data_IF_747737220401
#
_entry.id   IF_747737220401
#
_cell.length_a   1.000
_cell.length_b   1.000
_cell.length_c   1.000
_cell.angle_alpha   90.00
_cell.angle_beta   90.00
_cell.angle_gamma   90.00
#
_symmetry.space_group_name_H-M   'P 1'
#
loop_
_entity.id
_entity.type
_entity.pdbx_description
1 polymer ?
#
# COMPACT_ATOMS: atom_id res chain seq x y z
N UNK A 1 3.34 8.20 10.00
CA UNK A 1 4.12 7.37 9.19
C UNK A 1 3.54 7.61 8.00
N UNK A 2 4.18 7.37 6.73
CA UNK A 2 3.45 6.84 5.42
C UNK A 2 2.93 5.94 4.76
N UNK A 3 2.19 5.86 3.91
CA UNK A 3 2.14 4.46 3.75
C UNK A 3 3.09 3.30 3.21
N UNK A 4 3.88 3.95 2.85
CA UNK A 4 4.95 2.98 2.18
C UNK A 4 5.94 2.66 3.36
N UNK A 5 6.24 3.69 4.31
CA UNK A 5 6.79 3.31 5.80
C UNK A 5 6.07 2.49 6.68
N UNK A 6 4.91 2.34 6.59
CA UNK A 6 3.69 1.00 6.61
C UNK A 6 4.21 -0.07 5.80
N UNK A 7 4.01 -0.25 5.06
CA UNK A 7 4.38 -1.31 4.39
C UNK A 7 5.29 -1.83 4.24
N UNK A 8 6.55 -1.28 4.38
CA UNK A 8 8.09 -1.71 4.46
C UNK A 8 8.04 -2.75 6.28
N UNK A 9 6.76 -2.60 6.21
CA UNK A 9 7.04 -3.63 7.92
C UNK A 9 6.83 -5.18 7.06
N UNK A 10 6.23 -5.17 6.26
CA UNK A 10 5.99 -6.69 6.01
C UNK A 10 6.53 -7.30 4.51
N UNK A 11 7.39 -6.40 4.12
CA UNK A 11 8.30 -6.82 3.22
C UNK A 11 8.71 -8.45 3.28
N UNK A 12 9.12 -8.68 4.24
CA UNK A 12 9.59 -10.11 4.50
C UNK A 12 8.99 -10.58 4.88
N UNK A 13 7.36 -10.70 4.69
CA UNK A 13 6.20 -11.72 4.88
C UNK A 13 5.71 -12.62 3.79
N UNK A 14 6.06 -13.72 3.87
CA UNK A 14 5.42 -15.06 2.88
C UNK A 14 3.85 -14.69 2.75
N UNK A 15 2.87 -13.52 2.59
CA UNK A 15 1.82 -13.13 2.44
C UNK A 15 1.39 -12.22 1.37
N UNK A 16 0.50 -12.31 0.91
CA UNK A 16 0.17 -11.18 -0.41
C UNK A 16 0.35 -9.78 0.25
N UNK A 17 0.30 -9.52 1.27
CA UNK A 17 0.48 -8.13 1.67
C UNK A 17 2.44 -7.95 1.64
N UNK A 18 2.94 -9.05 1.64
CA UNK A 18 4.41 -8.97 1.66
C UNK A 18 4.48 -8.84 -0.03
N UNK A 19 4.32 -9.41 -0.69
CA UNK A 19 4.11 -9.33 -1.82
C UNK A 19 3.57 -8.03 -2.81
N UNK A 20 2.82 -7.17 -2.07
CA UNK A 20 2.11 -5.97 -2.34
C UNK A 20 3.28 -4.98 -1.62
N UNK A 21 3.75 -5.36 -0.88
CA UNK A 21 4.89 -4.77 -0.17
C UNK A 21 6.66 -4.67 -0.76
N UNK A 22 6.77 -6.09 -1.31
CA UNK A 22 7.94 -5.93 -2.22
C UNK A 22 7.55 -4.91 -3.78
N UNK A 23 6.59 -5.35 -4.18
CA UNK A 23 5.88 -4.75 -5.78
C UNK A 23 6.13 -2.97 -5.68
N UNK A 24 5.60 -2.67 -4.48
CA UNK A 24 5.92 -1.01 -3.70
C UNK A 24 7.61 -0.76 -3.59
N UNK A 25 8.66 -1.59 -3.31
CA UNK A 25 9.74 -1.44 -2.71
C UNK A 25 10.43 -1.23 -4.66
N UNK A 26 9.54 -1.97 -5.00
CA UNK A 26 10.59 -1.80 -6.56
C UNK A 26 9.86 -0.97 -8.09
N UNK A 27 8.65 -0.07 -7.35
CA UNK A 27 7.85 0.20 -7.84
C UNK A 27 8.71 1.89 -7.89
N UNK A 28 9.11 2.27 -8.81
CA UNK A 28 9.90 3.90 -8.68
C UNK A 28 8.75 4.79 -8.93
N UNK A 29 8.31 4.73 -9.77
CA UNK A 29 6.51 5.45 -9.59
C UNK A 29 5.60 5.84 -8.57
N UNK A 30 6.03 4.99 -7.36
CA UNK A 30 4.91 4.87 -6.22
C UNK A 30 4.94 6.15 -5.46
N UNK A 31 4.28 6.99 -4.75
CA UNK A 31 4.12 7.75 -3.84
C UNK A 31 4.99 7.54 -2.39
N UNK A 32 5.82 7.43 -2.42
CA UNK A 32 6.37 6.85 -1.14
C UNK A 32 6.24 7.95 -0.30
N UNK A 33 6.22 9.38 -0.46
CA UNK A 33 6.19 10.24 0.80
C UNK A 33 4.49 10.53 1.28
N UNK A 34 3.47 9.83 0.20
CA UNK A 34 1.79 10.27 0.40
C UNK A 34 1.33 9.74 1.83
N UNK A 35 0.85 10.26 2.51
CA UNK A 35 -0.28 10.09 3.69
C UNK A 35 -1.59 10.42 2.69
N UNK A 36 -1.51 10.65 1.61
CA UNK A 36 -3.11 10.85 1.11
C UNK A 36 -4.12 9.93 0.83
N UNK A 37 -4.70 9.37 1.69
CA UNK A 37 -5.69 7.93 1.43
C UNK A 37 -6.55 8.40 0.25
N UNK A 38 -6.57 9.37 -0.45
CA UNK A 38 -7.09 9.85 -1.57
C UNK A 38 -6.00 9.20 -2.97
N UNK A 39 -5.11 9.88 -3.16
CA UNK A 39 -3.59 9.80 -4.28
C UNK A 39 -3.45 8.18 -3.90
N UNK A 40 -3.18 7.88 -2.73
CA UNK A 40 -2.85 5.95 -2.21
C UNK A 40 -4.23 5.70 -3.25
N UNK A 41 -5.25 5.70 -3.20
CA UNK A 41 -6.35 4.90 -3.73
C UNK A 41 -6.53 4.73 -5.37
N UNK A 42 -6.03 6.31 -5.71
CA UNK A 42 -6.12 6.78 -7.07
C UNK A 42 -4.94 5.98 -7.57
N UNK A 43 -3.74 5.96 -7.17
CA UNK A 43 -2.56 5.53 -7.39
C UNK A 43 -2.71 3.69 -7.60
N UNK A 44 -3.12 3.12 -6.89
CA UNK A 44 -3.97 2.25 -6.98
C UNK A 44 -4.86 1.77 -7.74
N UNK A 45 -5.78 1.94 -7.85
CA UNK A 45 -6.80 2.17 -9.15
C UNK A 45 -6.10 2.10 -10.28
N UNK A 46 -5.10 3.38 -10.71
CA UNK A 46 -4.49 3.32 -11.82
C UNK A 46 -3.22 2.29 -12.54
N UNK A 47 -3.02 1.68 -11.44
CA UNK A 47 -2.33 0.41 -11.44
C UNK A 47 -2.89 -1.08 -11.34
N UNK A 48 -3.60 -0.93 -10.51
CA UNK A 48 -3.85 -2.28 -10.24
C UNK A 48 -4.49 -3.20 -11.77
N UNK A 49 -3.42 -4.38 -11.77
CA UNK A 49 -3.41 -4.82 -12.94
C UNK A 49 -4.44 -6.54 -13.11
N UNK A 50 -4.98 -6.60 -11.82
CA UNK A 50 -5.94 -7.39 -11.27
C UNK A 50 -6.74 -7.65 -9.97
N UNK A 51 -8.16 -7.57 -10.13
CA UNK A 51 -8.95 -7.76 -8.96
C UNK A 51 -8.31 -8.59 -7.62
N UNK A 52 -7.76 -9.54 -7.87
CA UNK A 52 -6.56 -9.35 -6.37
C UNK A 52 -5.60 -8.35 -6.13
N UNK A 53 -5.05 -7.90 -6.58
CA UNK A 53 -3.91 -6.51 -6.43
C UNK A 53 -4.76 -5.60 -5.80
N UNK A 54 -6.30 -5.16 -6.64
CA UNK A 54 -6.96 -3.68 -6.29
C UNK A 54 -7.67 -4.33 -4.78
N UNK A 55 -7.96 -5.64 -4.33
CA UNK A 55 -8.67 -6.19 -3.23
C UNK A 55 -7.49 -5.60 -1.99
N UNK A 56 -6.16 -6.49 -2.09
CA UNK A 56 -4.96 -5.79 -1.05
C UNK A 56 -4.48 -4.94 -0.97
N UNK A 57 -4.38 -4.29 -2.04
CA UNK A 57 -4.08 -2.74 -1.91
C UNK A 57 -5.38 -1.70 -1.18
N UNK A 58 -6.74 -2.05 -1.51
CA UNK A 58 -7.74 -1.72 -0.77
C UNK A 58 -7.99 -1.65 0.94
N UNK A 59 -7.54 -3.53 0.97
CA UNK A 59 -7.26 -3.81 2.40
C UNK A 59 -5.95 -3.39 3.05
N UNK A 60 -4.92 -2.97 2.84
CA UNK A 60 -3.99 -2.18 2.98
C UNK A 60 -4.15 -1.03 3.33
N UNK A 61 -4.81 0.11 2.45
CA UNK A 61 -5.17 1.56 2.58
C UNK A 61 -6.04 1.59 4.23
N UNK A 62 -6.93 0.30 4.00
CA UNK A 62 -8.34 0.78 5.06
C UNK A 62 -7.34 0.76 6.29
N UNK A 63 -6.46 -0.68 6.39
CA UNK A 63 -5.44 -0.99 7.72
C UNK A 63 -4.55 0.41 8.20
N UNK A 64 -3.93 0.63 6.87
CA UNK A 64 -3.14 2.31 7.11
C UNK A 64 -4.12 3.06 7.90
N UNK A 65 -4.91 3.31 7.23
CA UNK A 65 -5.99 4.32 7.75
C UNK A 65 -6.59 4.35 9.38
N UNK A 66 -6.97 3.23 9.74
CA UNK A 66 -7.06 3.30 11.18
C UNK A 66 -6.27 3.62 12.04
N UNK A 67 -4.45 2.90 11.33
CA UNK A 67 -3.56 3.00 12.55
C UNK A 67 -3.27 4.70 12.56
N UNK A 68 -3.34 4.95 11.56
CA UNK A 68 -3.03 6.17 11.78
C UNK A 68 -4.17 7.94 12.24
N UNK A 69 -5.40 6.63 12.55
CA UNK A 69 -6.28 7.86 13.62
C UNK A 69 -6.08 7.74 14.91
N UNK A 70 -4.69 7.14 15.08
CA UNK A 70 -4.11 6.80 16.62
C UNK A 70 -3.31 7.17 16.84
N UNK A 71 -2.62 7.45 15.77
CA UNK A 71 -1.11 8.41 15.98
C UNK A 71 -1.10 9.53 15.95
#
# INVERSE_FOLDING_TARGET
MTFYEYMMKFINDESPLGDLAYDMKSDKEFPKQSKDIQELRDYFYSKAKSALVFKISKQAISSYARVEKYL
#
